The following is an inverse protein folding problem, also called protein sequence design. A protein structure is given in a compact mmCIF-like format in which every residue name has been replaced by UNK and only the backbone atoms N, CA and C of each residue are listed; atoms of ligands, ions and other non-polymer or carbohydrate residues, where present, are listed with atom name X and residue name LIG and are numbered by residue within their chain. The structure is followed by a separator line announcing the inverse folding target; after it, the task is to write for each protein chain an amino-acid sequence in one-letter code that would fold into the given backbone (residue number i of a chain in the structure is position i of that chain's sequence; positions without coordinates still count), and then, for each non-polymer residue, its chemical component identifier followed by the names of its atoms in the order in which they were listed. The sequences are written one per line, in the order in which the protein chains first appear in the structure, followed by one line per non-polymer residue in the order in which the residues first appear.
data_IF_845674381603
#
_entry.id   IF_845674381603
#
_cell.length_a   1.000
_cell.length_b   1.000
_cell.length_c   1.000
_cell.angle_alpha   90.00
_cell.angle_beta   90.00
_cell.angle_gamma   90.00
#
_symmetry.space_group_name_H-M   'P 1'
#
loop_
_entity.id
_entity.type
_entity.pdbx_description
1 polymer ?
#
# COMPACT_ATOMS: atom_id res chain seq x y z
N UNK A 1 -39.88 -18.42 -35.73
CA UNK A 1 -38.35 -19.05 -35.83
C UNK A 1 -37.54 -17.64 -35.34
N UNK A 2 -36.39 -18.64 -34.28
CA UNK A 2 -35.97 -17.75 -33.00
C UNK A 2 -34.94 -17.17 -32.82
N UNK A 3 -34.78 -15.96 -32.19
CA UNK A 3 -33.88 -15.00 -32.21
C UNK A 3 -32.97 -15.78 -31.47
N UNK A 4 -31.94 -15.80 -31.68
CA UNK A 4 -30.77 -16.20 -30.82
C UNK A 4 -29.50 -15.99 -31.30
N UNK A 5 -29.51 -14.44 -31.82
CA UNK A 5 -28.37 -14.09 -31.65
C UNK A 5 -27.71 -14.14 -29.56
N UNK A 6 -26.86 -15.22 -30.54
CA UNK A 6 -25.47 -15.73 -29.67
C UNK A 6 -24.41 -14.73 -29.91
N UNK A 7 -24.54 -13.76 -28.25
CA UNK A 7 -23.44 -12.87 -28.10
C UNK A 7 -21.89 -14.22 -27.81
N UNK A 8 -21.57 -14.07 -29.02
CA UNK A 8 -20.27 -14.84 -28.92
C UNK A 8 -19.17 -14.21 -28.01
N UNK A 9 -19.00 -14.94 -26.96
CA UNK A 9 -18.34 -14.15 -26.16
C UNK A 9 -16.92 -14.84 -26.66
N UNK A 10 -15.90 -13.83 -27.04
CA UNK A 10 -14.93 -13.97 -27.55
C UNK A 10 -14.29 -14.70 -26.74
N UNK A 11 -13.46 -15.51 -27.24
CA UNK A 11 -12.73 -16.12 -26.44
C UNK A 11 -11.22 -15.93 -25.88
N UNK A 12 -11.31 -15.39 -24.00
CA UNK A 12 -10.34 -14.99 -23.74
C UNK A 12 -9.57 -15.70 -23.15
N UNK A 13 -8.03 -15.17 -22.97
CA UNK A 13 -6.80 -16.24 -22.95
C UNK A 13 -6.12 -16.44 -21.50
N UNK A 14 -7.15 -14.92 -20.52
CA UNK A 14 -6.54 -14.86 -19.18
C UNK A 14 -7.91 -13.38 -18.94
N UNK A 15 -8.75 -14.31 -17.83
CA UNK A 15 -9.47 -12.70 -17.17
C UNK A 15 -8.95 -13.12 -15.78
N UNK A 16 -8.28 -12.00 -15.58
CA UNK A 16 -8.17 -11.48 -14.01
C UNK A 16 -8.84 -10.16 -13.68
N UNK A 17 -9.55 -10.65 -12.35
CA UNK A 17 -10.09 -9.86 -11.41
C UNK A 17 -9.69 -8.65 -11.16
N UNK A 18 -9.80 -7.41 -10.80
CA UNK A 18 -9.07 -6.83 -9.98
C UNK A 18 -8.86 -7.03 -8.77
N UNK A 19 -10.48 -7.27 -7.98
CA UNK A 19 -10.56 -7.77 -6.71
C UNK A 19 -9.45 -8.60 -6.31
N UNK A 20 -8.83 -9.96 -6.99
CA UNK A 20 -8.03 -11.09 -6.53
C UNK A 20 -6.94 -10.70 -6.75
N UNK A 21 -6.22 -9.37 -7.36
CA UNK A 21 -5.23 -8.40 -7.49
C UNK A 21 -4.79 -8.04 -6.58
N UNK A 22 -5.73 -7.03 -5.93
CA UNK A 22 -5.90 -6.11 -4.63
C UNK A 22 -5.90 -7.30 -3.24
N UNK A 23 -6.31 -8.33 -3.40
CA UNK A 23 -6.44 -9.14 -2.36
C UNK A 23 -4.90 -9.57 -2.15
N UNK A 24 -4.17 -10.38 -3.50
CA UNK A 24 -2.75 -10.60 -3.66
C UNK A 24 -1.46 -9.47 -2.78
N UNK A 25 -2.16 -8.47 -3.16
CA UNK A 25 -1.46 -7.54 -3.18
C UNK A 25 -1.30 -6.98 -1.58
N UNK A 26 -2.85 -7.37 -0.81
CA UNK A 26 -3.01 -7.12 0.17
C UNK A 26 -2.14 -7.85 1.55
N UNK A 27 -2.10 -8.90 0.83
CA UNK A 27 -1.93 -10.68 1.50
C UNK A 27 -0.56 -10.55 2.13
N UNK A 28 0.46 -10.34 0.48
CA UNK A 28 1.47 -10.62 0.54
C UNK A 28 2.67 -9.99 1.73
N UNK A 29 1.96 -8.71 1.78
CA UNK A 29 3.11 -7.43 2.54
C UNK A 29 2.13 -8.01 4.07
N UNK A 30 0.79 -8.26 4.34
CA UNK A 30 1.12 -8.58 5.81
C UNK A 30 1.46 -9.89 6.06
N UNK A 31 1.54 -10.66 5.43
CA UNK A 31 2.13 -12.32 5.49
C UNK A 31 3.60 -11.80 5.63
N UNK A 32 4.29 -11.17 5.09
CA UNK A 32 5.60 -10.58 4.90
C UNK A 32 6.28 -10.08 6.52
N UNK A 33 5.08 -8.91 6.95
CA UNK A 33 4.91 -8.50 8.53
C UNK A 33 5.33 -9.22 9.45
N UNK A 34 4.29 -10.00 9.52
CA UNK A 34 4.16 -11.17 10.23
C UNK A 34 4.53 -12.10 10.13
N UNK A 35 5.57 -12.81 8.95
CA UNK A 35 6.35 -13.47 8.85
C UNK A 35 8.06 -13.13 9.66
N UNK A 36 8.27 -11.38 9.40
CA UNK A 36 9.58 -10.89 9.52
C UNK A 36 9.41 -11.07 10.98
N UNK A 37 8.46 -10.34 11.76
CA UNK A 37 8.23 -10.22 13.11
C UNK A 37 8.62 -11.20 14.26
N UNK A 38 7.37 -12.27 13.96
CA UNK A 38 7.50 -13.27 14.63
C UNK A 38 8.67 -14.28 14.26
N UNK A 39 9.63 -14.64 13.22
CA UNK A 39 10.37 -15.03 12.97
C UNK A 39 12.19 -14.41 13.83
N UNK A 40 11.44 -13.31 13.93
CA UNK A 40 12.73 -12.56 14.38
C UNK A 40 12.59 -12.22 16.06
N UNK A 41 11.35 -12.26 16.85
CA UNK A 41 11.12 -12.76 17.91
C UNK A 41 11.34 -14.48 18.27
N UNK A 42 11.35 -15.51 17.81
CA UNK A 42 11.29 -16.69 17.84
C UNK A 42 12.94 -17.19 17.79
N UNK A 43 13.52 -16.10 16.92
CA UNK A 43 14.96 -16.87 16.45
C UNK A 43 16.46 -16.13 16.87
N UNK A 44 15.57 -14.18 16.29
CA UNK A 44 16.68 -13.55 16.81
C UNK A 44 16.69 -12.30 17.52
N UNK A 45 15.30 -12.86 18.57
CA UNK A 45 15.30 -11.91 19.48
C UNK A 45 15.82 -10.91 20.38
N UNK A 46 17.13 -11.41 20.98
CA UNK A 46 18.12 -10.42 21.50
C UNK A 46 18.69 -9.21 20.53
N UNK A 47 19.12 -9.99 19.00
CA UNK A 47 19.59 -8.89 18.30
C UNK A 47 18.51 -8.31 17.26
N UNK A 48 17.15 -8.48 17.58
CA UNK A 48 16.14 -7.81 16.80
C UNK A 48 15.91 -6.54 17.69
N UNK A 49 15.47 -6.52 18.92
CA UNK A 49 15.15 -5.65 19.70
C UNK A 49 16.32 -4.86 20.13
N UNK A 50 17.84 -5.18 19.94
CA UNK A 50 18.27 -3.62 19.91
C UNK A 50 18.32 -2.81 19.36
N UNK A 51 18.32 -1.80 20.69
CA UNK A 51 18.31 -0.38 19.94
C UNK A 51 19.12 0.23 20.72
N UNK A 52 20.06 1.40 19.48
CA UNK A 52 20.67 2.36 20.18
C UNK A 52 19.65 4.02 20.43
N UNK A 53 20.10 4.11 21.67
CA UNK A 53 19.74 5.56 21.51
C UNK A 53 21.29 6.45 22.34
N UNK A 54 20.81 7.64 21.51
CA UNK A 54 21.62 9.01 21.40
C UNK A 54 22.11 9.50 22.76
N UNK A 55 22.35 9.01 24.33
CA UNK A 55 22.66 9.57 25.22
C UNK A 55 23.92 9.11 25.67
N UNK A 56 24.63 10.33 25.37
CA UNK A 56 26.43 10.69 25.53
C UNK A 56 26.76 9.83 26.39
N UNK A 57 27.12 8.48 26.34
CA UNK A 57 28.58 8.06 27.36
C UNK A 57 27.20 7.17 28.04
N UNK A 58 26.40 6.59 27.81
CA UNK A 58 26.51 5.49 28.42
C UNK A 58 25.85 4.35 27.55
N UNK A 59 26.77 2.90 27.60
CA UNK A 59 26.53 1.85 26.65
C UNK A 59 25.11 0.84 27.22
N UNK A 60 24.19 1.63 27.98
CA UNK A 60 22.88 0.89 28.25
C UNK A 60 21.98 0.90 26.97
N UNK A 61 21.98 -0.43 26.55
CA UNK A 61 20.51 -1.00 25.28
C UNK A 61 19.59 -1.10 26.42
N UNK A 62 18.35 -0.32 26.04
CA UNK A 62 17.39 -0.45 26.82
C UNK A 62 16.43 -1.50 26.78
N UNK A 63 15.63 -2.27 27.63
CA UNK A 63 14.97 -3.22 27.52
C UNK A 63 13.98 -3.64 25.91
N UNK A 64 14.20 -4.04 25.35
CA UNK A 64 12.51 -4.39 24.33
C UNK A 64 12.20 -5.38 23.89
N UNK A 65 10.42 -5.90 23.82
CA UNK A 65 10.03 -6.95 23.56
C UNK A 65 9.56 -7.59 22.03
N UNK A 66 9.61 -6.14 21.57
CA UNK A 66 9.71 -6.07 19.88
C UNK A 66 10.18 -5.59 19.37
N UNK A 67 10.58 -5.85 17.88
CA UNK A 67 11.70 -5.68 17.37
C UNK A 67 11.08 -4.68 16.38
N UNK A 68 10.88 -3.14 16.11
CA UNK A 68 10.89 -2.93 14.51
C UNK A 68 10.70 -3.96 13.53
N UNK A 69 9.72 -3.40 12.25
CA UNK A 69 10.01 -3.87 10.77
C UNK A 69 11.17 -3.98 10.18
N UNK A 70 11.70 -2.39 10.50
CA UNK A 70 12.97 -2.46 9.76
C UNK A 70 14.32 -2.72 10.50
N UNK A 71 14.06 -3.13 11.34
CA UNK A 71 15.75 -3.95 12.69
C UNK A 71 15.39 -5.79 12.12
N UNK A 72 13.74 -6.30 12.19
CA UNK A 72 13.21 -7.48 11.65
C UNK A 72 13.82 -7.44 10.38
N UNK A 73 13.85 -6.85 9.06
CA UNK A 73 14.14 -7.50 7.83
C UNK A 73 15.49 -6.71 7.59
N UNK A 74 16.31 -6.17 8.56
CA UNK A 74 17.81 -5.36 8.30
C UNK A 74 18.79 -6.28 7.85
N UNK A 75 19.02 -7.33 8.56
CA UNK A 75 20.28 -8.03 8.45
C UNK A 75 20.33 -9.32 8.55
N UNK A 76 18.90 -10.17 9.10
CA UNK A 76 18.60 -11.45 9.11
C UNK A 76 17.93 -12.04 8.25
N UNK A 77 18.52 -13.31 7.76
CA UNK A 77 17.76 -14.10 6.86
C UNK A 77 17.06 -15.42 8.32
N UNK A 78 15.92 -15.61 7.66
CA UNK A 78 15.45 -15.82 6.05
C UNK A 78 14.48 -14.72 5.79
N UNK A 79 13.78 -14.12 6.95
CA UNK A 79 12.81 -13.05 6.94
C UNK A 79 13.39 -11.58 6.18
N UNK A 80 14.61 -10.72 5.82
CA UNK A 80 15.00 -10.53 4.49
C UNK A 80 14.22 -10.79 3.47
N UNK A 81 14.76 -11.91 3.29
CA UNK A 81 14.52 -12.35 1.41
C UNK A 81 13.04 -12.70 1.43
N UNK A 82 12.41 -12.85 1.99
CA UNK A 82 10.77 -13.51 2.28
C UNK A 82 10.25 -11.77 2.27
N UNK A 83 10.64 -10.99 2.80
CA UNK A 83 10.32 -9.48 2.45
C UNK A 83 10.30 -8.61 1.63
N UNK A 84 11.67 -9.19 0.77
CA UNK A 84 12.07 -8.52 -0.58
C UNK A 84 11.34 -9.22 -1.64
N UNK A 85 10.92 -10.59 -1.45
CA UNK A 85 10.05 -11.40 -2.77
C UNK A 85 9.00 -10.99 -2.89
N UNK A 86 8.18 -10.52 -1.42
CA UNK A 86 6.73 -10.23 -1.52
C UNK A 86 6.71 -8.56 -1.98
N UNK A 87 7.90 -7.91 -1.69
CA UNK A 87 7.96 -6.63 -1.64
C UNK A 87 7.72 -6.40 -3.39
N UNK A 88 8.66 -7.32 -4.04
CA UNK A 88 9.05 -6.81 -5.11
C UNK A 88 7.72 -7.65 -6.13
N UNK A 89 6.78 -8.76 -5.80
CA UNK A 89 5.81 -8.70 -5.97
C UNK A 89 4.29 -8.37 -6.47
N UNK A 90 4.33 -7.45 -4.92
CA UNK A 90 3.40 -6.80 -5.21
C UNK A 90 3.73 -5.37 -5.97
N UNK A 91 4.84 -4.88 -6.08
CA UNK A 91 5.25 -3.35 -6.63
C UNK A 91 4.40 -2.97 -7.96
N UNK A 92 4.93 -4.15 -9.25
CA UNK A 92 3.94 -4.44 -10.14
C UNK A 92 3.13 -3.74 -10.15
N UNK A 93 1.66 -4.78 -9.65
CA UNK A 93 0.39 -4.55 -9.58
C UNK A 93 -0.24 -3.65 -9.04
N UNK A 94 0.90 -2.87 -7.86
CA UNK A 94 0.56 -1.55 -6.98
C UNK A 94 0.22 -0.32 -8.31
N UNK A 95 1.68 -0.64 -9.26
CA UNK A 95 1.39 0.87 -10.28
C UNK A 95 0.27 0.60 -11.17
N UNK A 96 -0.47 -0.79 -11.41
CA UNK A 96 -1.28 -0.98 -12.21
C UNK A 96 -2.96 -0.31 -11.72
N UNK A 97 -2.97 -0.97 -9.87
CA UNK A 97 -4.02 0.05 -9.55
C UNK A 97 -3.86 1.40 -9.75
N UNK A 98 -2.81 1.72 -9.66
CA UNK A 98 -2.66 3.63 -9.37
C UNK A 98 -3.00 4.02 -10.92
N UNK A 99 -2.72 3.23 -12.17
CA UNK A 99 -2.74 4.25 -13.13
C UNK A 99 -4.96 3.75 -12.90
N UNK A 100 -5.37 2.33 -12.30
CA UNK A 100 -6.88 2.20 -12.49
C UNK A 100 -7.56 3.34 -12.03
N UNK A 101 -6.54 4.17 -10.62
CA UNK A 101 -7.65 5.00 -9.66
C UNK A 101 -7.08 6.04 -10.59
N UNK A 102 -6.49 6.55 -11.61
CA UNK A 102 -6.38 7.57 -12.25
C UNK A 102 -7.48 7.50 -13.05
N UNK A 103 -7.27 6.30 -14.06
CA UNK A 103 -8.48 6.32 -15.25
C UNK A 103 -10.20 6.44 -14.55
N UNK A 104 -10.76 6.22 -13.53
CA UNK A 104 -11.61 6.11 -12.48
C UNK A 104 -12.22 7.37 -12.48
N UNK A 105 -10.97 8.40 -11.58
CA UNK A 105 -11.23 9.52 -11.57
C UNK A 105 -11.60 10.58 -12.73
N UNK A 106 -10.47 10.18 -13.91
CA UNK A 106 -10.59 11.23 -15.26
C UNK A 106 -11.93 10.70 -15.52
N UNK A 107 -12.45 9.89 -15.57
CA UNK A 107 -13.63 9.33 -15.99
C UNK A 107 -15.00 9.74 -15.57
N UNK A 108 -14.77 10.57 -14.38
CA UNK A 108 -15.99 11.71 -13.63
C UNK A 108 -15.78 13.02 -14.38
N UNK A 109 -16.77 13.62 -14.99
CA UNK A 109 -16.98 14.86 -14.93
C UNK A 109 -17.68 15.46 -13.75
N UNK A 110 -17.02 16.45 -12.95
CA UNK A 110 -17.08 17.04 -11.96
C UNK A 110 -17.65 18.50 -12.23
N UNK A 111 -17.61 19.08 -13.81
CA UNK A 111 -18.81 20.29 -14.28
C UNK A 111 -17.39 21.37 -14.06
N UNK A 112 -18.03 22.42 -13.54
CA UNK A 112 -17.04 23.22 -13.43
C UNK A 112 -15.59 23.09 -12.95
N UNK A 113 -15.53 22.17 -12.17
CA UNK A 113 -14.02 22.09 -11.72
C UNK A 113 -13.20 21.09 -11.99
N UNK A 114 -13.54 20.45 -13.27
CA UNK A 114 -13.14 19.01 -13.47
C UNK A 114 -11.76 19.57 -13.98
N UNK A 115 -10.97 20.44 -14.19
CA UNK A 115 -9.82 20.57 -14.48
C UNK A 115 -8.72 20.41 -13.17
N UNK A 116 -9.12 20.99 -12.03
CA UNK A 116 -8.62 21.17 -10.35
C UNK A 116 -8.71 19.82 -10.30
N UNK A 117 -9.38 19.00 -10.49
CA UNK A 117 -10.10 18.11 -10.08
C UNK A 117 -8.87 16.58 -10.67
N UNK A 118 -8.92 16.55 -11.99
CA UNK A 118 -7.97 16.07 -13.01
C UNK A 118 -6.54 16.40 -12.39
N UNK A 119 -6.20 17.72 -12.15
CA UNK A 119 -5.21 17.72 -11.93
C UNK A 119 -4.33 17.17 -10.03
N UNK A 120 -5.55 17.20 -9.42
CA UNK A 120 -5.54 16.65 -8.16
C UNK A 120 -5.57 14.74 -8.23
N UNK A 121 -5.86 14.57 -9.06
CA UNK A 121 -6.52 12.81 -9.44
C UNK A 121 -4.77 12.67 -10.00
N UNK A 122 -4.10 13.09 -10.71
CA UNK A 122 -2.77 13.36 -11.59
C UNK A 122 -1.78 13.11 -9.86
N UNK A 123 -1.93 14.34 -8.83
CA UNK A 123 -0.94 14.23 -7.94
C UNK A 123 -1.39 13.23 -6.91
N UNK A 124 -2.36 12.81 -7.18
CA UNK A 124 -2.57 11.82 -6.31
C UNK A 124 -2.30 10.04 -6.55
N UNK A 125 -2.12 10.09 -8.04
CA UNK A 125 -1.05 9.34 -8.59
C UNK A 125 -0.02 8.91 -8.50
N UNK A 126 0.66 10.72 -8.75
CA UNK A 126 1.80 10.56 -8.67
C UNK A 126 2.47 9.87 -6.67
N UNK A 127 1.69 10.34 -5.79
CA UNK A 127 1.76 10.37 -4.55
C UNK A 127 2.11 8.88 -3.98
N UNK A 128 1.15 7.83 -5.34
CA UNK A 128 0.83 6.88 -4.84
C UNK A 128 1.94 6.03 -5.43
N UNK A 129 2.66 6.77 -6.76
CA UNK A 129 3.93 6.03 -7.23
C UNK A 129 5.03 5.92 -6.44
N UNK A 130 5.28 7.23 -6.07
CA UNK A 130 6.33 7.43 -5.04
C UNK A 130 6.47 6.65 -3.94
N UNK A 131 4.96 6.77 -3.32
CA UNK A 131 4.98 5.85 -2.34
C UNK A 131 5.67 4.03 -2.87
N UNK A 132 5.32 3.25 -3.85
CA UNK A 132 5.62 2.40 -4.47
C UNK A 132 6.96 2.62 -4.52
N UNK A 133 7.96 3.31 -4.78
CA UNK A 133 9.46 3.48 -5.41
C UNK A 133 10.16 3.58 -3.99
N UNK A 134 9.61 4.53 -2.98
CA UNK A 134 10.07 4.75 -1.58
C UNK A 134 10.11 3.18 -0.79
N UNK A 135 8.47 2.72 -0.87
CA UNK A 135 8.85 1.27 -0.25
C UNK A 135 9.80 0.34 -0.50
N UNK A 136 9.62 0.15 -2.02
CA UNK A 136 10.91 -0.85 -2.77
C UNK A 136 12.80 -0.11 -2.08
N UNK A 137 12.40 1.02 -2.13
CA UNK A 137 13.76 1.64 -1.50
C UNK A 137 14.18 1.41 -0.53
N UNK A 138 13.36 1.44 0.40
CA UNK A 138 13.39 1.22 1.79
C UNK A 138 13.85 -0.81 2.35
N UNK A 139 12.98 -1.41 1.47
CA UNK A 139 13.10 -2.92 1.45
C UNK A 139 14.53 -3.39 0.94
N UNK A 140 15.50 -2.71 0.12
CA UNK A 140 16.51 -3.33 -0.48
C UNK A 140 17.23 -2.67 0.16
N UNK A 141 17.72 -1.30 0.69
CA UNK A 141 18.36 -0.40 1.28
C UNK A 141 18.04 -0.77 2.71
N UNK A 142 18.99 -2.05 3.75
CA UNK A 142 18.99 -1.93 4.57
C UNK A 142 19.92 -0.87 5.66
N UNK A 143 19.46 -0.14 6.76
CA UNK A 143 19.49 0.94 7.46
C UNK A 143 21.04 0.27 7.77
N UNK A 144 21.26 -1.03 7.78
CA UNK A 144 22.95 -1.46 8.27
C UNK A 144 23.86 -0.97 6.88
N UNK A 145 23.33 -1.23 5.47
CA UNK A 145 24.02 -1.34 4.62
C UNK A 145 24.48 0.33 4.16
N UNK A 146 23.09 1.67 4.10
CA UNK A 146 23.19 3.04 4.05
C UNK A 146 21.98 3.42 4.90
N UNK A 147 22.47 4.14 6.02
CA UNK A 147 21.57 4.49 7.10
C UNK A 147 20.74 5.58 6.45
N UNK A 148 21.61 6.93 5.43
CA UNK A 148 21.36 7.95 5.48
C UNK A 148 19.85 8.11 4.53
N UNK A 149 20.28 6.72 3.00
CA UNK A 149 19.40 6.77 2.08
C UNK A 149 18.43 5.74 2.68
N UNK A 150 18.62 4.71 3.57
CA UNK A 150 17.53 4.53 4.15
C UNK A 150 16.13 5.26 5.19
N UNK A 151 16.67 5.86 5.89
CA UNK A 151 16.00 7.28 6.21
C UNK A 151 15.37 7.89 5.51
N UNK A 152 16.00 8.43 4.15
CA UNK A 152 15.60 8.93 3.09
C UNK A 152 14.03 8.66 2.61
N UNK A 153 14.29 7.19 1.89
CA UNK A 153 13.47 6.25 1.88
C UNK A 153 12.35 6.28 2.28
N UNK A 154 12.06 6.01 3.94
CA UNK A 154 11.58 5.70 4.83
C UNK A 154 10.71 7.64 4.99
N UNK A 155 11.49 8.47 5.05
CA UNK A 155 10.39 10.01 5.15
C UNK A 155 9.51 9.83 4.39
N UNK A 156 10.23 9.72 2.88
CA UNK A 156 9.64 9.90 1.43
C UNK A 156 8.35 9.17 2.01
N UNK A 157 8.45 7.80 2.07
CA UNK A 157 7.67 7.04 1.76
C UNK A 157 6.48 7.18 2.55
N UNK A 158 6.39 8.17 4.03
CA UNK A 158 5.67 7.88 4.92
C UNK A 158 4.71 9.16 4.76
N UNK A 159 5.59 10.29 4.09
CA UNK A 159 5.27 11.85 3.68
C UNK A 159 3.98 10.95 2.56
N UNK A 160 4.66 10.63 1.19
CA UNK A 160 3.42 10.14 0.42
C UNK A 160 2.24 9.32 0.49
N UNK A 161 2.37 8.44 1.48
CA UNK A 161 1.46 7.67 1.90
C UNK A 161 0.02 8.58 2.97
N UNK A 162 0.84 9.57 3.84
CA UNK A 162 0.06 10.37 4.13
C UNK A 162 -0.77 11.16 3.31
N UNK A 163 -0.49 12.02 2.37
CA UNK A 163 -0.65 12.83 2.02
C UNK A 163 -1.65 12.25 0.60
N UNK A 164 -1.48 11.04 0.00
CA UNK A 164 -1.87 9.79 -0.99
C UNK A 164 -3.57 9.55 0.08
N UNK A 165 -3.57 8.97 1.13
CA UNK A 165 -4.80 8.73 2.15
C UNK A 165 -5.50 10.05 2.21
N UNK A 166 -5.05 11.12 2.79
CA UNK A 166 -5.99 12.26 2.79
C UNK A 166 -6.28 12.80 1.02
N UNK A 167 -5.88 12.85 0.38
CA UNK A 167 -6.19 13.42 -0.87
C UNK A 167 -7.32 12.33 -2.01
N UNK A 168 -6.93 11.50 -1.75
CA UNK A 168 -8.02 9.75 -1.89
C UNK A 168 -9.62 10.23 -1.16
N UNK A 169 -9.39 10.08 0.08
CA UNK A 169 -10.58 10.13 0.87
C UNK A 169 -11.48 11.94 0.41
N UNK A 170 -10.43 12.81 0.05
CA UNK A 170 -11.06 13.84 -0.91
C UNK A 170 -11.60 13.79 -2.08
N UNK A 171 -11.10 13.60 -2.66
CA UNK A 171 -11.18 13.28 -4.13
C UNK A 171 -12.56 11.94 -4.27
N UNK A 172 -12.47 11.24 -3.54
CA UNK A 172 -14.03 10.24 -3.49
C UNK A 172 -14.72 10.96 -2.64
N UNK A 173 -14.94 11.91 -1.49
CA UNK A 173 -15.93 12.29 -1.16
C UNK A 173 -16.40 13.64 -2.10
N UNK A 174 -15.54 14.06 -2.53
CA UNK A 174 -15.88 15.28 -3.63
C UNK A 174 -16.74 14.53 -5.00
N UNK A 175 -16.04 13.40 -5.33
CA UNK A 175 -17.38 12.82 -6.45
C UNK A 175 -18.70 12.62 -5.80
N UNK A 176 -18.62 12.19 -4.76
CA UNK A 176 -20.12 11.93 -4.23
C UNK A 176 -20.83 13.19 -4.04
N UNK A 177 -20.22 14.51 -3.84
CA UNK A 177 -21.22 15.58 -4.03
C UNK A 177 -21.11 16.00 -5.09
N UNK A 178 -20.45 15.90 -6.00
CA UNK A 178 -20.70 16.51 -7.19
C UNK A 178 -21.53 15.94 -8.40
N UNK A 179 -22.88 16.55 -8.56
CA UNK A 179 -23.81 16.26 -9.57
C UNK A 179 -25.11 15.70 -9.13
N UNK A 180 -25.40 15.32 -7.95
CA UNK A 180 -26.43 14.50 -7.51
C UNK A 180 -26.10 12.72 -7.87
N UNK A 181 -25.11 12.94 -7.98
CA UNK A 181 -24.52 10.96 -8.26
C UNK A 181 -24.84 10.12 -6.87
N UNK A 182 -26.13 9.80 -6.70
CA UNK A 182 -25.87 8.55 -5.33
C UNK A 182 -24.78 7.46 -5.40
N UNK A 183 -24.25 8.00 -4.54
CA UNK A 183 -23.23 6.30 -4.29
C UNK A 183 -24.36 5.21 -4.34
N UNK A 184 -23.17 4.13 -4.63
CA UNK A 184 -23.88 2.96 -4.51
C UNK A 184 -23.47 2.55 -3.04
N UNK A 185 -23.92 1.65 -2.26
CA UNK A 185 -23.79 0.90 -0.87
C UNK A 185 -22.41 0.26 -0.90
N UNK A 186 -21.68 -0.06 -1.97
CA UNK A 186 -20.15 -0.44 -1.89
C UNK A 186 -19.30 0.48 -1.92
N UNK A 187 -19.39 1.68 -2.61
CA UNK A 187 -18.67 3.25 -2.88
C UNK A 187 -18.77 3.63 -1.30
N UNK A 188 -19.74 3.54 -1.32
CA UNK A 188 -19.83 3.95 0.36
C UNK A 188 -19.26 3.62 1.63
N UNK A 189 -19.34 2.69 1.61
CA UNK A 189 -18.55 1.18 2.47
C UNK A 189 -17.28 1.52 2.18
N UNK A 190 -16.30 1.46 1.65
CA UNK A 190 -15.23 1.78 0.59
C UNK A 190 -14.69 2.89 1.21
N UNK A 191 -15.03 4.28 1.00
CA UNK A 191 -14.93 5.12 1.97
C UNK A 191 -14.98 5.36 3.21
N UNK A 192 -16.42 5.32 3.65
CA UNK A 192 -15.85 4.83 4.80
C UNK A 192 -14.75 4.12 6.13
N UNK A 193 -14.39 3.26 4.92
CA UNK A 193 -13.29 2.45 5.45
C UNK A 193 -11.98 2.82 5.52
N UNK A 194 -12.02 3.75 4.32
CA UNK A 194 -10.59 4.36 3.57
C UNK A 194 -10.60 5.76 4.83
N UNK A 195 -11.74 6.62 5.01
CA UNK A 195 -11.66 7.60 6.20
C UNK A 195 -11.16 7.04 7.72
N UNK A 196 -11.49 5.72 8.00
CA UNK A 196 -11.54 5.08 9.34
C UNK A 196 -9.95 4.95 9.41
N UNK A 197 -9.27 4.18 8.16
CA UNK A 197 -8.03 3.95 8.03
C UNK A 197 -6.93 4.75 7.78
N UNK A 198 -7.70 5.96 7.17
CA UNK A 198 -6.81 7.11 7.24
C UNK A 198 -6.59 7.82 8.72
N UNK A 199 -7.22 7.91 9.46
CA UNK A 199 -7.58 8.90 10.55
C UNK A 199 -6.41 8.03 11.69
N UNK A 200 -6.65 6.55 11.68
CA UNK A 200 -5.91 5.44 12.12
C UNK A 200 -4.24 5.50 11.87
N UNK A 201 -4.16 5.60 10.42
CA UNK A 201 -2.98 5.99 10.29
C UNK A 201 -1.78 6.78 10.88
N UNK A 202 -2.84 8.40 10.15
CA UNK A 202 -2.31 9.48 10.97
C UNK A 202 -1.78 9.39 12.17
N UNK A 203 -2.99 8.90 13.06
CA UNK A 203 -3.22 9.34 14.84
C UNK A 203 -1.95 8.45 15.36
N UNK A 204 -1.66 7.03 14.65
CA UNK A 204 -0.49 6.08 14.83
C UNK A 204 0.57 6.57 14.74
N UNK A 205 1.18 7.42 13.27
CA UNK A 205 1.96 7.75 12.89
C UNK A 205 2.52 8.96 14.06
N UNK A 206 1.19 9.87 14.38
CA UNK A 206 2.32 10.42 15.34
C UNK A 206 2.68 10.61 16.73
N UNK A 207 1.84 9.32 16.92
CA UNK A 207 2.15 8.26 18.40
C UNK A 207 3.69 8.01 18.11
N UNK A 208 4.06 7.12 17.03
CA UNK A 208 5.00 6.58 16.80
C UNK A 208 5.93 7.82 16.58
N UNK A 209 6.40 8.91 16.21
CA UNK A 209 7.26 9.78 16.42
C UNK A 209 7.31 10.31 18.19
N UNK A 210 6.16 10.29 18.44
CA UNK A 210 6.58 10.76 20.08
C UNK A 210 7.66 9.61 21.05
N UNK A 211 6.50 8.10 20.66
CA UNK A 211 7.97 7.71 20.97
C UNK A 211 9.25 6.93 20.66
N UNK A 212 9.86 7.37 19.27
CA UNK A 212 10.64 7.45 18.56
C UNK A 212 11.39 8.54 19.21
N UNK A 213 10.96 10.26 19.97
CA UNK A 213 11.97 10.93 20.20
C UNK A 213 11.98 10.61 21.56
N UNK A 214 10.74 9.96 22.44
CA UNK A 214 11.15 10.22 23.78
C UNK A 214 12.51 8.76 23.84
N UNK A 215 12.42 7.63 23.01
CA UNK A 215 13.58 6.78 23.19
C UNK A 215 14.81 7.36 23.01
N UNK A 216 15.03 8.20 21.88
CA UNK A 216 16.21 8.76 21.58
C UNK A 216 16.59 9.47 22.72
N UNK A 217 15.79 10.45 23.00
CA UNK A 217 16.10 11.65 24.06
C UNK A 217 16.09 10.94 25.57
N UNK A 218 15.71 9.95 25.89
CA UNK A 218 15.27 9.56 27.65
C UNK A 218 15.37 8.28 27.55
N UNK A 219 16.01 7.46 27.01
CA UNK A 219 16.19 6.11 26.64
C UNK A 219 15.74 4.90 27.77
N UNK A 220 14.07 5.55 27.82
CA UNK A 220 13.76 4.98 28.52
C UNK A 220 13.48 3.22 28.08
N UNK A 221 13.26 2.14 29.01
CA UNK A 221 12.78 1.18 28.56
C UNK A 221 11.52 0.35 28.43
N UNK A 222 11.35 -0.15 27.02
CA UNK A 222 10.38 -0.69 26.28
C UNK A 222 9.72 0.44 25.18
N UNK A 223 10.36 1.66 25.65
CA UNK A 223 10.15 2.75 24.53
C UNK A 223 10.05 2.56 22.99
N UNK A 224 10.89 1.37 22.78
CA UNK A 224 11.12 1.44 21.11
C UNK A 224 10.10 0.41 20.53
N UNK A 225 9.83 -0.42 22.27
CA UNK A 225 8.95 -1.21 21.27
C UNK A 225 7.47 -1.03 21.43
N UNK A 226 7.35 -0.23 22.15
CA UNK A 226 5.94 1.02 21.94
C UNK A 226 6.02 1.46 20.45
N UNK A 227 6.82 2.38 19.94
CA UNK A 227 7.45 2.76 18.65
C UNK A 227 6.89 1.09 17.81
N UNK A 228 7.18 0.58 17.74
CA UNK A 228 7.35 -0.83 16.52
C UNK A 228 6.06 -1.19 17.07
N UNK A 229 5.01 -1.22 17.94
CA UNK A 229 3.55 -1.51 18.05
C UNK A 229 3.36 -0.68 16.76
N UNK A 230 3.49 1.08 17.00
CA UNK A 230 2.83 1.87 16.28
C UNK A 230 3.20 1.45 14.78
N UNK A 231 4.45 1.30 14.68
CA UNK A 231 5.09 0.94 13.22
C UNK A 231 3.87 0.29 12.60
N UNK A 232 3.64 -1.17 13.17
CA UNK A 232 2.81 -2.39 12.88
C UNK A 232 1.77 -1.94 12.19
N UNK A 233 0.69 -1.21 13.64
CA UNK A 233 -0.52 -0.35 13.25
C UNK A 233 -0.70 0.57 11.86
N UNK A 234 0.72 1.00 11.66
CA UNK A 234 0.43 1.73 10.47
C UNK A 234 0.89 1.18 9.02
N UNK A 235 1.43 0.32 9.45
CA UNK A 235 1.75 -1.02 8.05
C UNK A 235 0.70 -1.63 7.89
N UNK A 236 -0.28 -1.84 8.35
CA UNK A 236 -1.45 -2.83 8.76
C UNK A 236 -2.45 -1.98 7.93
N UNK A 237 -3.10 -0.44 8.78
CA UNK A 237 -3.58 0.35 8.21
C UNK A 237 -3.51 0.99 6.68
N UNK A 238 -2.00 1.04 6.50
CA UNK A 238 -1.63 1.11 4.79
C UNK A 238 -2.23 0.11 4.12
N UNK A 239 -2.09 -0.96 4.79
CA UNK A 239 -2.67 -2.08 3.92
C UNK A 239 -3.72 -2.65 3.24
N UNK A 240 -4.87 -2.04 4.77
CA UNK A 240 -6.02 -1.78 4.57
C UNK A 240 -6.94 -0.59 3.55
N UNK A 241 -5.85 0.44 3.68
CA UNK A 241 -6.45 1.28 3.11
C UNK A 241 -6.68 0.80 1.46
N UNK A 242 -4.93 0.48 0.87
CA UNK A 242 -4.96 -0.34 -0.21
C UNK A 242 -5.90 -1.32 -0.39
N UNK A 243 -6.19 -2.43 0.58
CA UNK A 243 -7.07 -2.79 0.42
C UNK A 243 -7.92 -2.97 -0.45
N UNK A 244 -9.06 -1.72 0.03
CA UNK A 244 -10.06 -1.32 -0.53
C UNK A 244 -10.42 -1.10 -1.81
N UNK A 245 -9.67 -1.16 -2.86
CA UNK A 245 -9.23 -1.55 -4.13
C UNK A 245 -10.43 -2.81 -4.46
N UNK A 246 -10.51 -3.51 -3.36
CA UNK A 246 -11.34 -4.46 -4.09
C UNK A 246 -12.93 -4.07 -3.79
N UNK A 247 -13.33 -3.51 -3.07
CA UNK A 247 -14.54 -2.58 -3.29
C UNK A 247 -14.68 -1.97 -4.32
N UNK A 248 -13.47 -0.72 -4.46
CA UNK A 248 -14.06 -0.04 -5.77
C UNK A 248 -13.63 -0.17 -6.83
N UNK A 249 -12.67 -1.32 -7.07
CA UNK A 249 -12.92 -2.37 -8.11
C UNK A 249 -13.65 -3.80 -8.69
N UNK A 250 -14.72 -3.72 -7.86
CA UNK A 250 -15.71 -5.00 -7.73
C UNK A 250 -16.12 -5.81 -8.92
N UNK A 251 -16.07 -5.19 -10.13
CA UNK A 251 -16.81 -4.77 -11.50
C UNK A 251 -16.06 -5.52 -12.63
N UNK A 252 -14.62 -5.04 -11.97
CA UNK A 252 -13.41 -4.61 -13.17
C UNK A 252 -12.42 -6.03 -12.88
N UNK A 253 -12.38 -5.84 -14.55
CA UNK A 253 -11.26 -7.65 -15.03
C UNK A 253 -10.58 -6.95 -15.84
N UNK A 254 -9.09 -7.58 -15.78
CA UNK A 254 -8.50 -7.07 -17.28
C UNK A 254 -8.38 -8.54 -17.80
N UNK A 255 -8.25 -8.22 -19.20
CA UNK A 255 -8.95 -9.23 -20.00
C UNK A 255 -7.81 -9.03 -20.85
N UNK A 256 -7.26 -10.08 -21.40
CA UNK A 256 -6.16 -10.76 -22.43
C UNK A 256 -7.32 -10.98 -23.65
N UNK A 257 -7.24 -10.75 -24.75
CA UNK A 257 -8.48 -11.29 -25.87
C UNK A 257 -7.05 -12.44 -26.29
N UNK A 258 -7.80 -13.59 -26.74
CA UNK A 258 -6.86 -14.26 -27.87
C UNK A 258 -6.42 -13.78 -28.81
N UNK A 259 -5.19 -13.90 -29.37
CA UNK A 259 -4.73 -13.52 -30.54
C UNK A 259 -5.33 -14.35 -32.16
N UNK A 260 -5.75 -15.31 -31.64
CA UNK A 260 -5.94 -16.72 -32.69
C UNK A 260 -7.00 -15.82 -33.41
N UNK A 261 -8.19 -15.01 -32.80
CA UNK A 261 -9.52 -14.49 -33.20
C UNK A 261 -9.56 -13.82 -34.18
N UNK A 262 -8.25 -12.85 -33.73
CA UNK A 262 -8.42 -11.98 -35.03
C UNK A 262 -7.57 -12.69 -36.84
N UNK A 263 -7.26 -13.54 -36.77
CA UNK A 263 -6.92 -14.31 -37.86
C UNK A 263 -8.53 -15.23 -38.51
N UNK A 264 -9.17 -15.52 -37.66
CA UNK A 264 -10.07 -15.83 -38.61
C UNK A 264 -11.32 -15.06 -39.11
N UNK A 265 -10.96 -14.00 -39.01
CA UNK A 265 -11.93 -12.51 -39.52
C UNK A 265 -11.46 -12.72 -41.08
N UNK A 266 -10.72 -12.47 -41.36
CA UNK A 266 -9.91 -12.06 -42.64
C UNK A 266 -9.92 -13.17 -43.76
N UNK A 267 -10.61 -14.68 -43.47
CA UNK A 267 -10.50 -15.67 -44.17
C UNK A 267 -12.23 -15.99 -44.87
N UNK A 268 -13.07 -15.44 -44.10
CA UNK A 268 -14.76 -15.07 -44.84
C UNK A 268 -14.80 -13.94 -45.59
N UNK A 269 -14.12 -13.44 -46.43
CA UNK A 269 -14.41 -12.51 -47.24
C UNK A 269 -13.80 -13.19 -48.80
N UNK A 270 -14.65 -13.82 -49.16
CA UNK A 270 -14.88 -13.95 -50.85
C UNK A 270 -16.69 -14.38 -51.34
#
# INVERSE_FOLDING_TARGET
MSNYELLQVKPVLFNITVPFVAGVVSILPAFAAIFAVGWSVLFNFEASTRSQCQLQGDNTSPYNFLPSVSAAIGDFAPQKYVWRICMALVSGPRFIIAVLYYGYHTSINTGRYYEIYKTLAATCTLLFSIEICSLVGLSYVSSSDNFDIHKLCFCIFMFCVECYMVLTCYLMHKVRTSNGRKLTSIEKQSLDYKKKLCVVNIGTFILALYFYYSHTYYCGDRTYSYFAVCEYIVIFSNIGFHSTAMLDFKSMALVVPDPTTHHQSQDYIL
#
